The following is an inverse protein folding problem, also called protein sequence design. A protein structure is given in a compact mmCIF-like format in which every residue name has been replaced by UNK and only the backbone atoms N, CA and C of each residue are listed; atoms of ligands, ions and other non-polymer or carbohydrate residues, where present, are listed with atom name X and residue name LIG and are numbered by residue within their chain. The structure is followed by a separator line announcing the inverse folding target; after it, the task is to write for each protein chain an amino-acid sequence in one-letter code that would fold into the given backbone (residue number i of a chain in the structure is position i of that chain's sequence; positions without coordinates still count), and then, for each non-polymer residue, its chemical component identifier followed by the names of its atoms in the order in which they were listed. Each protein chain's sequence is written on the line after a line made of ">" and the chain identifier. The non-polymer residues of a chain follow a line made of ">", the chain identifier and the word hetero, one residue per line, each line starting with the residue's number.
data_IF_067058637424
#
_entry.id   IF_067058637424
#
_cell.length_a   1.000
_cell.length_b   1.000
_cell.length_c   1.000
_cell.angle_alpha   90.00
_cell.angle_beta   90.00
_cell.angle_gamma   90.00
#
_symmetry.space_group_name_H-M   'P 1'
#
loop_
_entity.id
_entity.type
_entity.pdbx_description
1 polymer ?
#
# COMPACT_ATOMS: atom_id res chain seq x y z
N UNK A 1 10.87 23.85 -40.35
CA UNK A 1 11.30 24.65 -38.99
C UNK A 1 9.83 25.03 -38.67
N UNK A 2 9.19 24.22 -38.14
CA UNK A 2 7.21 24.75 -37.92
C UNK A 2 7.50 24.79 -36.30
N UNK A 3 6.97 25.34 -35.54
CA UNK A 3 6.92 25.61 -34.00
C UNK A 3 5.53 24.67 -33.38
N UNK A 4 5.94 24.32 -32.71
CA UNK A 4 5.27 23.20 -31.78
C UNK A 4 4.02 24.24 -31.09
N UNK A 5 3.23 23.92 -31.68
CA UNK A 5 1.52 24.79 -30.34
C UNK A 5 2.02 24.22 -29.03
N UNK A 6 2.10 25.04 -28.34
CA UNK A 6 1.47 25.20 -26.77
C UNK A 6 -0.03 24.88 -26.65
N UNK A 7 -0.01 23.40 -26.39
CA UNK A 7 -1.86 22.88 -26.09
C UNK A 7 -1.87 23.33 -24.87
N UNK A 8 -2.87 24.36 -24.61
CA UNK A 8 -3.38 24.61 -23.73
C UNK A 8 -4.20 23.43 -23.11
N UNK A 9 -3.30 23.03 -21.73
CA UNK A 9 -4.11 22.22 -20.60
C UNK A 9 -5.71 22.90 -20.40
N UNK A 10 -6.71 22.87 -20.89
CA UNK A 10 -7.53 23.42 -20.04
C UNK A 10 -8.31 22.57 -18.98
N UNK A 11 -8.09 23.04 -17.94
CA UNK A 11 -8.55 22.16 -16.40
C UNK A 11 -10.40 22.68 -16.37
N UNK A 12 -11.40 21.11 -16.07
CA UNK A 12 -12.26 21.47 -15.57
C UNK A 12 -12.54 21.75 -14.53
N UNK A 13 -12.95 22.72 -13.91
CA UNK A 13 -13.34 23.29 -12.34
C UNK A 13 -14.74 21.91 -12.21
N UNK A 14 -14.55 21.10 -11.63
CA UNK A 14 -15.53 20.26 -11.21
C UNK A 14 -16.68 20.98 -9.87
N UNK A 15 -17.97 20.72 -9.96
CA UNK A 15 -18.66 21.56 -9.28
C UNK A 15 -18.84 21.16 -7.97
N UNK A 16 -18.99 22.46 -7.09
CA UNK A 16 -18.57 22.31 -5.30
C UNK A 16 -20.14 21.52 -5.10
N UNK A 17 -20.04 20.43 -4.77
CA UNK A 17 -20.66 19.77 -4.29
C UNK A 17 -20.27 19.25 -2.60
N UNK A 18 -20.68 20.20 -1.80
CA UNK A 18 -20.55 19.86 -0.28
C UNK A 18 -21.84 19.12 0.01
N UNK A 19 -21.58 17.57 0.40
CA UNK A 19 -21.86 16.89 1.00
C UNK A 19 -21.19 16.81 2.47
N UNK A 20 -21.94 17.21 3.93
CA UNK A 20 -21.64 17.36 4.95
C UNK A 20 -20.84 18.03 5.55
N UNK A 21 -20.32 19.83 5.05
CA UNK A 21 -19.59 20.56 5.24
C UNK A 21 -18.01 19.99 5.17
N UNK A 22 -17.55 19.09 4.68
CA UNK A 22 -16.45 19.00 4.90
C UNK A 22 -15.67 19.57 3.22
N UNK A 23 -14.47 20.22 3.53
CA UNK A 23 -14.10 21.31 2.08
C UNK A 23 -12.70 20.33 2.22
N UNK A 24 -12.98 20.13 0.69
CA UNK A 24 -12.15 19.28 -0.18
C UNK A 24 -11.85 20.35 -0.71
N UNK A 25 -9.96 20.18 -1.00
CA UNK A 25 -9.54 21.02 -1.44
C UNK A 25 -9.62 21.03 -3.33
N UNK A 26 -9.22 21.67 -3.99
CA UNK A 26 -9.56 22.06 -5.55
C UNK A 26 -8.18 20.99 -5.92
N UNK A 27 -9.07 20.16 -6.39
CA UNK A 27 -7.33 19.33 -6.97
C UNK A 27 -7.33 19.25 -8.43
N UNK A 28 -6.79 19.80 -9.37
CA UNK A 28 -7.31 19.35 -11.23
C UNK A 28 -7.03 18.34 -11.05
N UNK A 29 -7.83 17.51 -12.15
CA UNK A 29 -7.74 16.25 -12.57
C UNK A 29 -7.16 16.20 -13.84
N UNK A 30 -6.42 15.38 -14.08
CA UNK A 30 -6.03 15.35 -15.74
C UNK A 30 -7.35 14.67 -16.45
N UNK A 31 -7.78 15.18 -17.99
CA UNK A 31 -8.24 14.52 -18.44
C UNK A 31 -8.50 12.92 -18.72
N UNK A 32 -9.67 12.36 -18.30
CA UNK A 32 -9.25 10.77 -18.24
C UNK A 32 -9.19 10.07 -16.93
N UNK A 33 -8.98 10.77 -15.90
CA UNK A 33 -8.83 10.44 -14.72
C UNK A 33 -9.87 10.80 -13.92
N UNK A 34 -10.54 9.83 -12.87
CA UNK A 34 -11.34 10.00 -11.78
C UNK A 34 -10.71 10.51 -10.54
N UNK A 35 -11.13 11.41 -9.60
CA UNK A 35 -10.80 11.36 -8.33
C UNK A 35 -11.15 10.72 -7.39
N UNK A 36 -11.07 9.89 -6.53
CA UNK A 36 -11.80 9.18 -5.69
C UNK A 36 -11.41 9.56 -4.31
N UNK A 37 -12.19 10.22 -3.14
CA UNK A 37 -11.92 10.74 -2.10
C UNK A 37 -11.89 9.35 -1.22
N UNK A 38 -10.90 8.96 -0.20
CA UNK A 38 -11.57 8.05 0.71
C UNK A 38 -11.63 8.91 2.08
N UNK A 39 -13.46 8.58 2.26
CA UNK A 39 -13.46 9.43 3.41
C UNK A 39 -12.52 8.89 4.72
N UNK A 40 -12.61 9.92 5.91
CA UNK A 40 -11.84 9.42 6.93
C UNK A 40 -12.45 8.28 7.86
N UNK A 41 -11.57 7.06 7.17
CA UNK A 41 -12.03 5.64 7.58
C UNK A 41 -11.51 5.37 9.64
N UNK A 42 -11.13 6.64 9.80
CA UNK A 42 -10.82 6.61 11.44
C UNK A 42 -12.39 6.37 12.22
N UNK A 43 -12.87 5.25 11.81
CA UNK A 43 -13.77 4.75 13.06
C UNK A 43 -13.20 4.06 14.45
N UNK A 44 -14.42 4.45 15.64
CA UNK A 44 -13.22 4.13 16.90
C UNK A 44 -12.62 2.79 17.00
N UNK A 45 -13.03 1.74 16.31
CA UNK A 45 -11.96 0.60 16.29
C UNK A 45 -10.62 0.73 16.12
N UNK A 46 -9.90 1.69 15.22
CA UNK A 46 -8.72 2.35 15.22
C UNK A 46 -8.31 3.23 16.12
N UNK A 47 -8.65 3.39 17.21
CA UNK A 47 -8.81 3.94 18.35
C UNK A 47 -7.30 3.54 19.14
N UNK A 48 -7.26 2.11 19.07
CA UNK A 48 -6.28 1.31 20.14
C UNK A 48 -5.04 0.78 19.41
N UNK A 49 -3.81 1.08 19.97
CA UNK A 49 -2.90 1.10 18.52
C UNK A 49 -3.03 -0.79 18.17
N UNK A 50 -2.55 -1.20 17.34
CA UNK A 50 -2.67 -2.44 17.12
C UNK A 50 -2.00 -3.02 17.97
N UNK A 51 -2.33 -4.40 17.84
CA UNK A 51 -1.51 -5.50 19.29
C UNK A 51 -0.29 -6.20 17.58
N UNK A 52 0.65 -6.10 17.93
CA UNK A 52 1.82 -6.51 16.79
C UNK A 52 2.47 -7.54 17.58
N UNK A 53 2.27 -8.81 16.43
CA UNK A 53 3.45 -9.98 17.25
C UNK A 53 5.03 -9.27 17.38
N UNK A 54 5.21 -9.87 18.75
CA UNK A 54 6.76 -9.92 18.90
C UNK A 54 7.30 -10.22 18.30
N UNK A 55 7.02 -11.13 17.24
CA UNK A 55 7.74 -12.21 16.83
C UNK A 55 8.33 -11.39 15.16
N UNK A 56 7.65 -10.11 15.05
CA UNK A 56 7.56 -9.21 13.63
C UNK A 56 9.36 -9.05 13.21
N UNK A 57 9.77 -8.75 14.22
CA UNK A 57 11.16 -7.97 14.04
C UNK A 57 12.14 -9.08 13.45
N UNK A 58 11.81 -10.72 14.27
CA UNK A 58 13.00 -11.86 13.77
C UNK A 58 12.13 -12.73 12.21
N UNK A 59 11.44 -12.82 12.35
CA UNK A 59 10.47 -13.65 10.89
C UNK A 59 10.18 -12.55 9.77
N UNK A 60 10.20 -11.52 10.11
CA UNK A 60 10.29 -10.68 8.69
C UNK A 60 11.53 -10.63 7.89
N UNK A 61 12.57 -10.25 8.53
CA UNK A 61 13.68 -10.52 7.57
C UNK A 61 13.79 -11.88 6.95
N UNK A 62 13.65 -12.93 7.76
CA UNK A 62 14.21 -14.48 7.37
C UNK A 62 12.73 -14.97 6.34
N UNK A 63 11.53 -13.91 6.14
CA UNK A 63 10.68 -14.45 5.12
C UNK A 63 10.55 -13.75 4.15
N UNK A 64 11.85 -12.55 3.95
CA UNK A 64 12.02 -11.68 2.59
C UNK A 64 12.80 -11.94 2.15
N UNK A 65 14.10 -12.79 2.56
CA UNK A 65 15.32 -13.24 2.32
C UNK A 65 15.16 -14.68 1.14
N UNK A 66 14.07 -15.70 2.17
CA UNK A 66 13.52 -16.68 1.78
C UNK A 66 13.00 -16.68 0.39
N UNK A 67 11.85 -15.00 0.24
CA UNK A 67 11.17 -15.07 -1.41
C UNK A 67 12.51 -14.39 -2.07
N UNK A 68 13.28 -13.80 -1.95
CA UNK A 68 14.35 -13.50 -2.25
C UNK A 68 15.45 -14.45 -2.88
N UNK A 69 15.80 -15.32 -2.73
CA UNK A 69 16.25 -16.25 -2.66
C UNK A 69 15.85 -17.50 -3.61
N UNK A 70 14.17 -17.47 -3.75
CA UNK A 70 13.28 -18.47 -4.03
C UNK A 70 13.21 -17.83 -5.51
N UNK A 71 12.80 -16.83 -5.59
CA UNK A 71 12.83 -16.09 -7.03
C UNK A 71 13.36 -15.74 -8.14
N UNK A 72 15.05 -15.74 -7.25
CA UNK A 72 16.07 -15.42 -7.87
C UNK A 72 15.93 -13.46 -7.67
N UNK A 73 15.16 -12.93 -6.47
CA UNK A 73 15.26 -11.46 -7.09
C UNK A 73 16.21 -10.64 -7.53
N UNK A 74 15.93 -9.46 -8.19
CA UNK A 74 16.75 -8.73 -8.48
C UNK A 74 16.59 -7.73 -7.35
N UNK A 75 17.58 -6.48 -7.11
CA UNK A 75 17.29 -5.31 -6.30
C UNK A 75 16.17 -4.87 -5.85
N UNK A 76 15.92 -4.70 -7.72
CA UNK A 76 14.34 -3.36 -7.41
C UNK A 76 13.75 -4.87 -6.76
N UNK A 77 13.43 -5.91 -6.78
CA UNK A 77 12.02 -6.52 -6.34
C UNK A 77 12.14 -7.06 -5.25
N UNK A 78 13.82 -6.78 -4.43
CA UNK A 78 13.62 -7.15 -3.19
C UNK A 78 13.27 -5.78 -2.30
N UNK A 79 13.34 -4.15 -3.09
CA UNK A 79 12.76 -3.60 -2.48
C UNK A 79 11.57 -3.30 -2.38
N UNK A 80 10.67 -3.86 -3.58
CA UNK A 80 9.42 -3.80 -3.55
C UNK A 80 9.37 -4.41 -2.44
N UNK A 81 9.21 -5.59 -2.19
CA UNK A 81 8.60 -6.37 -1.12
C UNK A 81 9.12 -5.87 0.39
N UNK A 82 10.24 -5.27 0.36
CA UNK A 82 10.44 -4.77 1.50
C UNK A 82 9.74 -3.73 2.22
N UNK A 83 9.53 -2.73 0.91
CA UNK A 83 8.32 -1.71 0.86
C UNK A 83 7.22 -1.64 1.11
N UNK A 84 6.45 -2.97 0.82
CA UNK A 84 5.35 -3.54 0.63
C UNK A 84 5.10 -4.23 2.33
N UNK A 85 6.16 -4.50 3.15
CA UNK A 85 6.15 -5.16 4.51
C UNK A 85 4.76 -6.17 4.44
N UNK A 86 4.67 -7.43 4.03
CA UNK A 86 3.46 -7.99 4.05
C UNK A 86 3.61 -8.52 5.46
N UNK A 87 5.13 -8.73 6.12
CA UNK A 87 4.94 -9.44 7.20
C UNK A 87 4.29 -8.57 8.25
N UNK A 88 4.17 -7.17 8.52
CA UNK A 88 3.38 -6.29 9.20
C UNK A 88 1.91 -6.52 9.36
N UNK A 89 1.16 -6.55 8.06
CA UNK A 89 0.05 -6.68 7.79
C UNK A 89 0.06 -8.10 8.43
N UNK A 90 0.47 -9.50 8.04
CA UNK A 90 0.50 -10.56 8.91
C UNK A 90 0.55 -10.55 11.23
N UNK A 91 1.34 -10.01 10.99
CA UNK A 91 1.46 -9.43 12.60
C UNK A 91 0.59 -9.09 13.20
N UNK A 92 -0.13 -7.90 12.77
CA UNK A 92 -1.58 -7.35 13.29
C UNK A 92 -2.72 -8.20 13.11
N UNK A 93 -2.98 -8.87 12.09
CA UNK A 93 -3.80 -9.64 11.47
C UNK A 93 -4.04 -11.23 12.56
N UNK A 94 -2.66 -11.68 12.85
CA UNK A 94 -2.32 -13.01 13.86
C UNK A 94 -1.55 -12.74 14.94
N UNK A 95 -1.42 -11.52 16.02
CA UNK A 95 -0.23 -11.22 16.87
C UNK A 95 -0.01 -11.91 17.73
N UNK A 96 -0.64 -12.80 17.94
CA UNK A 96 -0.64 -13.95 18.80
C UNK A 96 -0.11 -15.15 18.40
N UNK A 97 0.06 -15.65 16.92
CA UNK A 97 0.46 -16.94 15.89
C UNK A 97 1.53 -17.29 16.84
N UNK A 98 2.59 -18.80 16.79
CA UNK A 98 3.30 -18.92 17.03
C UNK A 98 4.29 -18.97 15.43
N UNK A 99 5.72 -19.03 16.03
CA UNK A 99 6.90 -18.51 15.19
C UNK A 99 6.18 -19.39 13.72
N UNK A 100 5.79 -20.51 14.00
CA UNK A 100 5.84 -21.01 12.53
C UNK A 100 4.69 -20.93 11.83
N UNK A 101 3.68 -20.96 12.15
CA UNK A 101 2.29 -20.64 11.42
C UNK A 101 2.45 -18.81 10.75
N UNK A 102 3.02 -18.04 11.62
CA UNK A 102 3.31 -16.74 11.56
C UNK A 102 4.35 -16.33 10.65
N UNK A 103 5.28 -17.49 10.30
CA UNK A 103 6.29 -17.06 9.26
C UNK A 103 5.65 -17.84 8.13
N UNK A 104 5.01 -18.87 8.22
CA UNK A 104 3.59 -19.55 6.79
C UNK A 104 3.18 -17.99 6.50
N UNK A 105 2.51 -17.64 7.34
CA UNK A 105 1.53 -16.81 6.63
C UNK A 105 2.54 -15.50 5.95
N UNK A 106 3.70 -15.12 6.54
CA UNK A 106 4.45 -14.07 6.00
C UNK A 106 5.03 -14.68 4.60
N UNK A 107 5.01 -15.71 4.36
CA UNK A 107 6.29 -16.59 2.93
C UNK A 107 5.11 -16.98 1.59
N UNK A 108 3.83 -17.26 2.02
CA UNK A 108 2.70 -17.18 1.62
C UNK A 108 2.18 -15.66 1.12
N UNK A 109 2.28 -15.15 1.81
CA UNK A 109 1.41 -13.64 1.58
C UNK A 109 2.66 -13.05 0.38
N UNK A 110 4.16 -12.64 0.90
CA UNK A 110 4.88 -12.13 0.02
C UNK A 110 5.08 -13.18 -1.54
N UNK A 111 4.41 -14.84 -1.16
CA UNK A 111 4.57 -15.08 -2.43
C UNK A 111 3.31 -15.30 -3.33
N UNK A 112 2.30 -14.75 -2.64
CA UNK A 112 1.01 -14.38 -3.83
C UNK A 112 1.16 -13.00 -4.24
N UNK A 113 1.54 -12.23 -3.57
CA UNK A 113 1.74 -10.29 -3.47
C UNK A 113 2.97 -10.35 -4.88
N UNK A 114 3.85 -11.11 -5.13
CA UNK A 114 4.89 -11.48 -6.03
C UNK A 114 4.57 -12.08 -6.98
N UNK A 115 3.13 -12.19 -7.65
CA UNK A 115 2.54 -12.64 -8.74
C UNK A 115 2.01 -11.49 -9.42
N UNK A 116 1.71 -10.34 -8.95
CA UNK A 116 1.02 -9.03 -9.12
C UNK A 116 2.16 -8.20 -9.15
N UNK A 117 3.52 -8.25 -9.02
CA UNK A 117 4.74 -6.81 -8.97
C UNK A 117 5.39 -7.68 -10.21
#
# INVERSE_FOLDING_TARGET
>A
MVPASKRLQRSVSTRQDSHDGVFFPKIDVPLGMMLVLIPDMFTPFMTFPPIISQLYLDVRPESEVWICDKLKATDRFGAIIAETDFSLFCAISAPDAGKAEFRTMCDWGNWVCSVYI
#
